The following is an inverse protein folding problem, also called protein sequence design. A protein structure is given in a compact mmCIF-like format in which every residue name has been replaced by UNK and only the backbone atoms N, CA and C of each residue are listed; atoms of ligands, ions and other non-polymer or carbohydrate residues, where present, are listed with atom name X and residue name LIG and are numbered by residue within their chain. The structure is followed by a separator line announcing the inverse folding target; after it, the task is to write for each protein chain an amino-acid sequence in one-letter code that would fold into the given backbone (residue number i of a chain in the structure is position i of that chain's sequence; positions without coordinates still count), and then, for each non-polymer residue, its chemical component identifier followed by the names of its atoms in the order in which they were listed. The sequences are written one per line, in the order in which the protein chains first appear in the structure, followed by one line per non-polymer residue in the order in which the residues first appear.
data_IF_394002627151
#
_entry.id   IF_394002627151
#
_cell.length_a   1.000
_cell.length_b   1.000
_cell.length_c   1.000
_cell.angle_alpha   90.00
_cell.angle_beta   90.00
_cell.angle_gamma   90.00
#
_symmetry.space_group_name_H-M   'P 1'
#
loop_
_entity.id
_entity.type
_entity.pdbx_description
1 polymer ?
#
# COMPACT_ATOMS: atom_id res chain seq x y z
N UNK A 1 8.73 19.29 -12.37
CA UNK A 1 9.99 18.31 -12.75
C UNK A 1 10.72 18.77 -13.92
N UNK A 2 10.28 18.62 -15.30
CA UNK A 2 10.60 19.30 -16.39
C UNK A 2 9.97 20.50 -17.04
N UNK A 3 8.77 20.90 -16.16
CA UNK A 3 8.52 22.45 -16.81
C UNK A 3 8.98 23.59 -15.64
N UNK A 4 9.99 23.21 -14.98
CA UNK A 4 10.21 24.35 -14.07
C UNK A 4 11.92 24.25 -14.21
N UNK A 5 12.50 25.54 -14.83
CA UNK A 5 13.63 26.08 -14.65
C UNK A 5 14.95 25.25 -13.51
N UNK A 6 14.58 23.99 -13.21
CA UNK A 6 15.12 22.83 -12.66
C UNK A 6 16.69 22.23 -13.15
N UNK A 7 17.43 21.95 -12.53
CA UNK A 7 18.71 21.03 -13.07
C UNK A 7 18.38 19.96 -14.06
N UNK A 8 17.23 19.10 -14.03
CA UNK A 8 16.61 18.49 -14.49
C UNK A 8 16.29 18.45 -16.21
N UNK A 9 15.19 19.85 -15.56
CA UNK A 9 15.21 20.62 -16.91
C UNK A 9 16.76 21.11 -18.39
N UNK A 10 17.40 21.66 -17.36
CA UNK A 10 18.61 21.28 -18.55
C UNK A 10 19.57 21.00 -18.73
N UNK A 11 19.62 19.40 -18.02
CA UNK A 11 20.48 18.55 -17.98
C UNK A 11 20.04 17.14 -18.93
N UNK A 12 18.36 17.53 -18.72
CA UNK A 12 17.46 16.71 -19.64
C UNK A 12 17.95 15.32 -19.17
N UNK A 13 18.01 15.30 -17.57
CA UNK A 13 18.39 13.95 -16.61
C UNK A 13 17.67 14.07 -15.71
N UNK A 14 16.89 13.19 -14.92
CA UNK A 14 16.77 12.77 -13.73
C UNK A 14 17.62 11.88 -13.07
N UNK A 15 17.86 12.26 -12.08
CA UNK A 15 18.83 11.25 -10.70
C UNK A 15 17.56 10.64 -9.88
N UNK A 16 17.35 9.22 -10.16
CA UNK A 16 16.79 8.48 -8.94
C UNK A 16 17.86 7.06 -8.29
N UNK A 17 17.91 8.04 -6.79
CA UNK A 17 18.75 7.24 -5.97
C UNK A 17 17.81 6.63 -4.64
N UNK A 18 16.45 6.56 -4.85
CA UNK A 18 15.45 6.72 -4.11
C UNK A 18 14.90 4.70 -4.54
N UNK A 19 14.89 4.53 -5.65
CA UNK A 19 13.95 3.44 -6.67
C UNK A 19 15.60 2.43 -6.77
N UNK A 20 15.49 1.18 -6.89
CA UNK A 20 15.92 0.18 -7.25
C UNK A 20 15.93 0.04 -8.70
N UNK A 21 16.51 -0.37 -9.55
CA UNK A 21 16.89 -0.56 -11.27
C UNK A 21 15.50 -1.29 -11.86
N UNK A 22 15.35 -2.44 -10.71
CA UNK A 22 13.86 -3.39 -11.45
C UNK A 22 12.71 -2.26 -11.16
N UNK A 23 12.51 -1.68 -9.65
CA UNK A 23 11.37 -1.08 -9.40
C UNK A 23 11.30 0.27 -10.24
N UNK A 24 12.01 1.02 -11.20
CA UNK A 24 12.16 2.08 -11.70
C UNK A 24 11.88 1.43 -13.27
N UNK A 25 12.25 0.67 -13.54
CA UNK A 25 12.01 -0.49 -15.34
C UNK A 25 10.74 -0.92 -15.23
N UNK A 26 10.47 -1.18 -13.53
CA UNK A 26 8.81 -1.56 -14.01
C UNK A 26 7.78 -0.15 -13.99
N UNK A 27 8.16 0.61 -13.17
CA UNK A 27 7.50 1.44 -13.52
C UNK A 27 7.51 2.72 -14.77
N UNK A 28 8.59 2.43 -15.19
CA UNK A 28 8.61 3.02 -16.82
C UNK A 28 7.78 2.03 -17.78
N UNK A 29 7.72 0.89 -17.65
CA UNK A 29 6.84 -0.33 -18.74
C UNK A 29 5.69 -0.07 -18.26
N UNK A 30 5.19 0.42 -16.74
CA UNK A 30 3.81 0.29 -16.85
C UNK A 30 3.47 2.08 -17.48
N UNK A 31 4.15 2.81 -17.08
CA UNK A 31 3.70 4.13 -17.73
C UNK A 31 3.93 3.95 -19.16
N UNK A 32 4.17 3.38 -19.67
CA UNK A 32 4.45 3.38 -21.27
C UNK A 32 3.69 2.13 -22.21
N UNK A 33 3.01 1.10 -21.46
CA UNK A 33 2.25 0.21 -21.71
C UNK A 33 1.10 -0.20 -20.79
N UNK A 34 0.54 0.44 -19.64
CA UNK A 34 -0.27 0.37 -18.52
C UNK A 34 -0.47 -1.12 -18.66
N UNK A 35 0.97 -1.83 -18.49
CA UNK A 35 0.68 -3.66 -18.06
C UNK A 35 1.74 -3.84 -16.68
N UNK A 36 1.43 -4.44 -15.87
CA UNK A 36 2.15 -5.34 -14.50
C UNK A 36 1.97 -6.46 -14.69
N UNK A 37 3.37 -7.20 -15.25
CA UNK A 37 3.35 -8.75 -15.00
C UNK A 37 4.30 -9.06 -14.12
N UNK A 38 3.92 -10.36 -13.51
CA UNK A 38 5.08 -11.06 -12.22
C UNK A 38 5.04 -10.26 -10.80
N UNK A 39 3.80 -9.86 -10.58
CA UNK A 39 3.64 -9.17 -9.52
C UNK A 39 4.04 -9.77 -8.56
N UNK A 40 5.12 -10.02 -7.26
CA UNK A 40 5.52 -10.70 -5.97
C UNK A 40 5.61 -9.27 -5.17
N UNK A 41 4.77 -9.93 -4.08
CA UNK A 41 5.07 -9.05 -2.67
C UNK A 41 5.70 -7.46 -2.49
N UNK A 42 7.18 -7.92 -2.78
CA UNK A 42 8.42 -7.13 -2.48
C UNK A 42 8.00 -6.52 -3.75
N UNK A 43 7.97 -6.33 -4.76
CA UNK A 43 8.01 -6.01 -6.08
C UNK A 43 6.48 -5.14 -5.93
N UNK A 44 5.45 -5.56 -5.51
CA UNK A 44 4.25 -4.49 -5.17
C UNK A 44 4.17 -3.60 -4.37
N UNK A 45 5.14 -3.83 -3.23
CA UNK A 45 5.44 -2.93 -2.47
C UNK A 45 6.70 -1.68 -2.91
N UNK A 46 7.66 -1.83 -3.47
CA UNK A 46 8.42 -1.59 -4.09
C UNK A 46 7.58 -0.40 -5.04
N UNK A 47 6.86 -1.17 -5.97
CA UNK A 47 5.88 -0.23 -6.52
C UNK A 47 5.37 0.89 -6.34
N UNK A 48 4.68 0.25 -5.38
CA UNK A 48 3.67 1.24 -4.68
C UNK A 48 4.05 2.26 -3.80
N UNK A 49 5.27 1.99 -3.15
CA UNK A 49 6.41 3.51 -3.03
C UNK A 49 6.29 3.90 -4.03
N UNK A 50 7.43 3.68 -5.17
CA UNK A 50 7.35 4.31 -6.22
C UNK A 50 6.35 5.50 -6.68
N UNK A 51 4.97 4.31 -7.03
CA UNK A 51 3.65 5.27 -7.43
C UNK A 51 3.44 6.28 -6.50
N UNK A 52 3.35 5.93 -5.12
CA UNK A 52 3.19 7.36 -4.78
C UNK A 52 4.22 8.51 -4.50
N UNK A 53 5.16 7.97 -4.55
CA UNK A 53 6.32 9.28 -4.70
C UNK A 53 6.09 10.02 -5.74
N UNK A 54 6.54 9.27 -6.82
CA UNK A 54 5.96 10.04 -8.10
C UNK A 54 4.66 10.09 -8.72
N UNK A 55 3.98 10.25 -8.16
CA UNK A 55 2.18 10.38 -8.20
C UNK A 55 1.20 9.82 -8.92
N UNK A 56 1.60 8.63 -9.59
CA UNK A 56 1.34 7.75 -10.27
C UNK A 56 -0.17 6.99 -10.17
N UNK A 57 -1.14 7.90 -10.08
CA UNK A 57 -2.49 7.16 -9.15
C UNK A 57 -2.43 5.80 -9.88
N UNK A 58 -2.94 5.17 -11.34
CA UNK A 58 -2.97 4.44 -12.00
C UNK A 58 -2.31 3.28 -11.58
N UNK A 59 -0.67 3.39 -11.25
CA UNK A 59 0.32 2.08 -10.55
C UNK A 59 -0.05 2.39 -9.31
N UNK A 60 -0.42 3.13 -8.22
CA UNK A 60 -0.57 3.41 -6.65
C UNK A 60 -1.75 2.43 -6.76
N UNK A 61 -2.73 2.48 -7.17
CA UNK A 61 -4.55 1.39 -7.16
C UNK A 61 -4.11 0.36 -7.82
N UNK A 62 -3.25 0.17 -8.94
CA UNK A 62 -3.11 -1.60 -9.31
C UNK A 62 -2.20 -2.37 -8.33
N UNK A 63 -0.76 -1.71 -7.64
CA UNK A 63 -0.36 -1.94 -6.39
C UNK A 63 -1.17 -2.15 -5.41
N UNK A 64 -1.78 -1.47 -4.96
CA UNK A 64 -2.67 -1.66 -3.81
C UNK A 64 -4.09 -2.82 -3.76
N UNK A 65 -4.64 -2.70 -4.83
CA UNK A 65 -5.52 -4.07 -5.24
C UNK A 65 -4.17 -4.91 -5.05
N UNK A 66 -3.45 -5.12 -5.56
CA UNK A 66 -2.59 -6.38 -5.28
C UNK A 66 -2.00 -6.74 -3.99
N UNK A 67 -1.73 -5.75 -3.24
CA UNK A 67 -1.28 -6.19 -2.08
C UNK A 67 -2.71 -6.51 -1.15
N UNK A 68 -3.61 -5.72 -1.47
CA UNK A 68 -5.10 -6.15 -0.75
C UNK A 68 -5.70 -7.98 -0.91
N UNK A 69 -5.24 -8.10 -2.19
CA UNK A 69 -5.76 -9.60 -2.32
C UNK A 69 -4.62 -10.86 -2.01
N UNK A 70 -3.21 -10.47 -1.60
CA UNK A 70 -2.59 -11.25 -1.07
C UNK A 70 -1.84 -10.49 0.11
N UNK A 71 -3.00 -10.27 1.12
CA UNK A 71 -2.73 -10.50 3.14
C UNK A 71 -2.72 -11.69 3.24
N UNK A 72 -2.01 -11.56 3.54
CA UNK A 72 -1.75 -13.00 4.71
C UNK A 72 -0.86 -12.39 6.53
N UNK A 73 -1.01 -13.13 7.09
CA UNK A 73 -0.75 -13.37 8.56
C UNK A 73 0.22 -12.54 8.49
N UNK A 74 1.76 -13.09 7.64
CA UNK A 74 2.58 -12.77 8.07
C UNK A 74 2.73 -11.37 7.64
N UNK A 75 2.39 -10.81 6.56
CA UNK A 75 2.13 -9.30 6.15
C UNK A 75 1.62 -8.52 6.13
N UNK A 76 0.14 -9.18 7.06
CA UNK A 76 -0.72 -7.90 7.05
C UNK A 76 -0.79 -6.62 7.99
N UNK A 77 0.39 -6.38 9.13
CA UNK A 77 0.98 -5.53 9.95
C UNK A 77 1.86 -4.68 9.10
N UNK A 78 2.45 -5.04 8.30
CA UNK A 78 3.58 -4.32 7.05
C UNK A 78 2.43 -3.59 6.03
N UNK A 79 1.68 -4.00 5.89
CA UNK A 79 0.65 -3.54 4.43
C UNK A 79 -0.21 -2.80 5.30
N UNK A 80 -0.60 -2.94 6.57
CA UNK A 80 -1.49 -1.49 7.27
C UNK A 80 -0.65 -0.47 7.45
N UNK A 81 0.66 -0.58 7.80
CA UNK A 81 1.49 0.09 8.36
C UNK A 81 1.96 1.46 6.94
N UNK A 82 2.03 0.93 5.49
CA UNK A 82 1.75 1.10 4.77
C UNK A 82 0.79 1.64 3.97
N UNK A 83 -0.27 1.58 4.32
CA UNK A 83 -1.61 1.70 4.19
C UNK A 83 -1.93 2.92 4.65
N UNK A 84 -1.58 3.15 6.32
CA UNK A 84 -1.35 4.55 6.96
C UNK A 84 -0.79 5.05 6.81
N UNK A 85 0.61 5.19 6.60
CA UNK A 85 1.82 6.21 6.40
C UNK A 85 1.22 6.97 4.90
N UNK A 86 0.27 6.36 3.51
CA UNK A 86 0.32 6.79 2.81
C UNK A 86 -1.24 6.89 2.65
N UNK A 87 -2.30 7.10 3.62
CA UNK A 87 -2.94 7.56 3.35
C UNK A 87 -4.11 6.60 2.79
N UNK A 88 -3.91 5.78 2.63
CA UNK A 88 -4.97 4.18 1.37
C UNK A 88 -5.47 3.96 2.19
N UNK A 89 -7.03 5.02 2.60
CA UNK A 89 -7.69 4.32 3.44
C UNK A 89 -8.61 2.93 2.55
N UNK A 90 -8.51 2.57 1.35
CA UNK A 90 -8.91 1.30 0.84
C UNK A 90 -8.12 -0.02 1.15
N UNK A 91 -6.60 0.07 1.16
CA UNK A 91 -5.82 -0.71 1.40
C UNK A 91 -5.73 -0.77 3.07
N UNK A 92 -5.69 0.51 4.06
CA UNK A 92 -6.49 0.32 5.42
C UNK A 92 -7.50 -0.79 5.56
N UNK A 93 -8.47 -0.11 4.94
CA UNK A 93 -9.70 -1.05 5.35
C UNK A 93 -9.55 -2.58 5.16
N UNK A 94 -9.48 -3.43 3.86
CA UNK A 94 -8.93 -4.49 3.31
C UNK A 94 -8.07 -5.52 5.05
N UNK A 95 -6.95 -4.94 5.35
CA UNK A 95 -6.86 -5.72 6.88
C UNK A 95 -7.48 -5.69 8.17
N UNK A 96 -8.29 -5.43 7.58
CA UNK A 96 -10.09 -5.51 8.95
C UNK A 96 -10.04 -6.40 8.68
N UNK A 97 -9.25 -7.96 8.41
CA UNK A 97 -9.73 -9.41 9.14
C UNK A 97 -9.41 -9.51 10.84
N UNK A 98 -10.05 -10.14 11.22
CA UNK A 98 -10.29 -10.77 12.83
C UNK A 98 -9.20 -11.38 12.75
N UNK A 99 -8.30 -12.09 11.87
CA UNK A 99 -7.66 -13.53 12.02
C UNK A 99 -5.98 -12.31 12.62
N UNK A 100 -6.01 -10.93 12.25
CA UNK A 100 -4.93 -10.43 11.96
C UNK A 100 -5.10 -9.85 13.55
N UNK A 101 -5.20 -9.55 14.18
CA UNK A 101 -5.59 -8.94 15.54
C UNK A 101 -5.15 -10.60 16.76
N UNK A 102 -4.70 -10.86 16.13
CA UNK A 102 -4.45 -12.68 16.56
C UNK A 102 -3.14 -12.82 16.32
N UNK A 103 -2.28 -12.25 15.74
CA UNK A 103 -0.92 -12.45 15.08
C UNK A 103 -0.06 -12.11 16.06
N UNK A 104 1.74 -12.28 16.39
CA UNK A 104 2.24 -12.46 16.65
C UNK A 104 2.68 -10.99 16.23
N UNK A 105 2.66 -10.17 15.55
CA UNK A 105 2.54 -8.86 14.98
C UNK A 105 2.41 -7.84 15.17
N UNK A 106 0.74 -7.89 15.48
CA UNK A 106 -0.05 -7.38 15.99
C UNK A 106 0.12 -6.75 17.45
N UNK A 107 0.83 -7.56 18.36
CA UNK A 107 1.37 -7.78 19.50
C UNK A 107 1.88 -6.37 19.58
N UNK A 108 2.85 -6.16 18.44
CA UNK A 108 3.65 -4.78 18.74
C UNK A 108 2.99 -3.66 17.93
N UNK A 109 2.02 -4.01 16.95
CA UNK A 109 1.82 -2.69 16.59
C UNK A 109 0.75 -2.26 17.65
N UNK A 110 0.43 -3.19 18.79
CA UNK A 110 -0.37 -2.32 19.96
C UNK A 110 0.13 -1.67 21.12
N UNK A 111 1.33 -2.34 21.04
CA UNK A 111 2.76 -1.55 22.03
C UNK A 111 3.13 -0.14 21.20
N UNK A 112 3.37 -0.04 19.81
CA UNK A 112 4.16 0.68 19.10
C UNK A 112 3.54 2.09 18.35
N UNK A 113 1.72 1.46 18.43
CA UNK A 113 0.81 2.63 17.70
C UNK A 113 -0.35 2.47 17.94
N UNK A 114 -0.13 3.05 19.25
CA UNK A 114 -2.32 2.43 20.14
C UNK A 114 -3.09 3.08 19.66
N UNK A 115 -2.95 4.18 18.34
CA UNK A 115 -4.06 4.94 17.83
C UNK A 115 -4.19 4.35 16.24
N UNK A 116 -3.64 3.75 15.47
CA UNK A 116 -3.67 2.64 15.14
C UNK A 116 -4.62 1.47 15.14
N UNK A 117 -3.87 0.95 16.40
CA UNK A 117 -4.72 -0.34 16.77
C UNK A 117 -6.22 -0.20 17.09
N UNK A 118 -6.37 1.56 17.73
CA UNK A 118 -7.96 1.82 18.15
C UNK A 118 -8.79 1.66 16.96
N UNK A 119 -8.15 2.36 15.87
CA UNK A 119 -8.77 2.50 14.58
C UNK A 119 -9.20 1.37 13.75
N UNK A 120 -8.22 0.05 14.11
CA UNK A 120 -8.93 -1.71 13.29
C UNK A 120 -9.62 -2.12 14.23
N UNK A 121 -8.94 -1.64 15.50
CA UNK A 121 -9.82 -2.30 16.10
C UNK A 121 -11.99 -1.98 16.02
N UNK A 122 -12.21 -0.16 15.92
CA UNK A 122 -13.71 -0.06 15.98
C UNK A 122 -13.52 -0.20 14.54
N UNK A 123 -12.47 -0.63 13.42
CA UNK A 123 -13.54 -0.73 12.30
C UNK A 123 -13.99 -2.31 11.60
N UNK A 124 -13.28 -3.19 12.84
CA UNK A 124 -13.59 -4.93 12.79
C UNK A 124 -14.62 -4.54 13.65
N UNK A 125 -14.60 -4.07 14.36
CA UNK A 125 -16.33 -4.27 15.65
C UNK A 125 -17.21 -3.57 14.66
N UNK A 126 -17.20 -2.93 13.81
CA UNK A 126 -18.43 -1.90 12.78
C UNK A 126 -18.64 -2.91 11.70
N UNK A 127 -17.59 -3.63 11.36
CA UNK A 127 -17.49 -4.65 10.01
C UNK A 127 -18.49 -5.95 10.91
N UNK A 128 -18.12 -6.50 11.65
CA UNK A 128 -18.92 -7.52 12.18
C UNK A 128 -20.13 -7.12 13.10
N UNK A 129 -20.32 -5.84 13.51
CA UNK A 129 -22.00 -5.33 13.57
C UNK A 129 -23.00 -5.51 12.02
N UNK A 130 -22.21 -5.37 10.78
CA UNK A 130 -23.01 -4.84 9.98
C UNK A 130 -23.15 -6.44 9.42
N UNK A 131 -22.56 -6.95 9.05
CA UNK A 131 -22.61 -8.51 8.95
C UNK A 131 -24.08 -9.00 9.50
N UNK A 132 -23.99 -9.07 11.09
CA UNK A 132 -24.52 -9.22 11.65
C UNK A 132 -26.45 -9.05 11.34
N UNK A 133 -26.25 -7.44 11.04
CA UNK A 133 -27.81 -7.38 10.56
C UNK A 133 -28.15 -7.81 9.22
N UNK A 134 -26.88 -7.90 8.13
CA UNK A 134 -27.59 -8.47 6.99
C UNK A 134 -28.12 -10.35 7.37
N UNK A 135 -27.65 -10.82 8.16
CA UNK A 135 -27.92 -12.22 8.46
C UNK A 135 -29.36 -11.99 8.99
N UNK A 136 -29.99 -11.42 9.66
CA UNK A 136 -31.43 -11.58 9.91
C UNK A 136 -32.60 -10.52 9.14
N UNK A 137 -32.35 -10.35 7.95
CA UNK A 137 -33.13 -9.91 6.46
C UNK A 137 -33.57 -11.17 6.02
#
# INVERSE_FOLDING_TARGET
MFTTDMKEKTNKCVDIDDLDADTVRRMLLFMYTDTLDDLQYESAKNLYFAAVKYNIVSLKHRCSNFLKQNILLTNCCDILFLADKNQDEDLKNAENDEAVLFSDQWKNVEKNHPQLTLEVFRAVYMKNRRSKEHTQS
#
